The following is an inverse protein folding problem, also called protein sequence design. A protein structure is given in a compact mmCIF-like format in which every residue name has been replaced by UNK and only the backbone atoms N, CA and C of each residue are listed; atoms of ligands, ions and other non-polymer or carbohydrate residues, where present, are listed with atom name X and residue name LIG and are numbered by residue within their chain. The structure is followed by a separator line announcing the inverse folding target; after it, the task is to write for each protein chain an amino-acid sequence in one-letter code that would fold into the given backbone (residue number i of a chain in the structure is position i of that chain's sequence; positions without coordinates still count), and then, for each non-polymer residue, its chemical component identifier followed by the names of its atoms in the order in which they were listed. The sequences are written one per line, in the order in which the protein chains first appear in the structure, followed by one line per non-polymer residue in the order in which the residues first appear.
data_IF_261799044288
#
_entry.id   IF_261799044288
#
_cell.length_a   1.000
_cell.length_b   1.000
_cell.length_c   1.000
_cell.angle_alpha   90.00
_cell.angle_beta   90.00
_cell.angle_gamma   90.00
#
_symmetry.space_group_name_H-M   'P 1'
#
loop_
_entity.id
_entity.type
_entity.pdbx_description
1 polymer ?
#
# COMPACT_ATOMS: atom_id res chain seq x y z
N UNK A 1 10.53 -18.14 -16.66
CA UNK A 1 9.35 -17.10 -16.26
C UNK A 1 9.22 -15.90 -17.19
N UNK A 2 8.04 -15.83 -17.40
CA UNK A 2 7.53 -14.78 -18.44
C UNK A 2 7.74 -13.34 -17.83
N UNK A 3 7.27 -13.13 -16.82
CA UNK A 3 7.10 -11.75 -16.10
C UNK A 3 8.18 -11.48 -15.35
N UNK A 4 9.06 -9.88 -15.63
CA UNK A 4 10.12 -9.73 -14.76
C UNK A 4 9.37 -8.69 -13.97
N UNK A 5 8.50 -8.50 -13.55
CA UNK A 5 7.77 -7.40 -12.96
C UNK A 5 6.58 -7.42 -12.75
N UNK A 6 5.47 -7.32 -11.48
CA UNK A 6 4.38 -7.65 -11.02
C UNK A 6 3.78 -6.15 -10.24
N UNK A 7 2.97 -6.19 -10.62
CA UNK A 7 2.20 -4.76 -9.28
C UNK A 7 0.82 -5.71 -8.77
N UNK A 8 0.92 -5.82 -7.03
CA UNK A 8 0.39 -6.59 -6.77
C UNK A 8 -0.62 -5.74 -6.09
N UNK A 9 -2.15 -5.29 -6.22
CA UNK A 9 -2.72 -4.86 -5.41
C UNK A 9 -3.67 -5.80 -4.69
N UNK A 10 -3.60 -5.08 -3.17
CA UNK A 10 -4.32 -5.22 -1.97
C UNK A 10 -5.00 -4.39 -1.82
N UNK A 11 -6.80 -4.83 -1.09
CA UNK A 11 -7.49 -3.90 -0.62
C UNK A 11 -7.22 -3.91 1.04
N UNK A 12 -7.97 -2.74 1.40
CA UNK A 12 -7.50 -3.01 3.19
C UNK A 12 -8.01 -3.78 3.99
N UNK A 13 -9.08 -4.52 3.66
CA UNK A 13 -9.50 -5.83 4.12
C UNK A 13 -8.72 -7.16 4.31
N UNK A 14 -7.54 -7.03 3.17
CA UNK A 14 -6.69 -8.58 3.24
C UNK A 14 -6.12 -8.07 4.74
N UNK A 15 -5.52 -6.89 4.69
CA UNK A 15 -4.86 -6.38 6.18
C UNK A 15 -5.35 -7.04 7.35
N UNK A 16 -6.97 -6.58 7.25
CA UNK A 16 -7.34 -6.77 8.07
C UNK A 16 -7.93 -8.20 8.61
N UNK A 17 -7.80 -9.01 7.57
CA UNK A 17 -8.66 -10.82 7.68
C UNK A 17 -10.02 -10.37 7.99
N UNK A 18 -10.82 -11.50 9.01
CA UNK A 18 -11.89 -11.47 8.80
C UNK A 18 -12.65 -10.26 9.72
N UNK A 19 -12.11 -9.84 10.90
CA UNK A 19 -12.57 -8.60 11.52
C UNK A 19 -12.93 -7.32 10.42
N UNK A 20 -12.12 -7.40 9.52
CA UNK A 20 -12.50 -6.07 8.10
C UNK A 20 -12.07 -4.48 9.06
N UNK A 21 -11.94 -4.77 9.96
CA UNK A 21 -10.81 -3.39 10.29
C UNK A 21 -9.40 -3.50 10.94
N UNK A 22 -8.90 -2.29 11.02
CA UNK A 22 -7.37 -2.39 12.09
C UNK A 22 -6.41 -3.76 11.39
N UNK A 23 -5.72 -4.46 11.53
CA UNK A 23 -4.99 -5.37 11.20
C UNK A 23 -4.71 -6.71 11.92
N UNK A 24 -4.35 -7.80 10.97
CA UNK A 24 -4.66 -8.81 11.40
C UNK A 24 -2.98 -9.57 11.36
N UNK A 25 -2.47 -9.92 12.64
CA UNK A 25 -1.04 -10.41 12.40
C UNK A 25 -1.13 -11.73 10.74
N UNK A 26 -1.81 -12.41 11.07
CA UNK A 26 -2.04 -13.64 10.40
C UNK A 26 -1.99 -13.55 8.45
N UNK A 27 -2.89 -12.51 8.16
CA UNK A 27 -3.13 -11.62 7.23
C UNK A 27 -1.76 -11.13 6.88
N UNK A 28 -1.29 -10.32 7.39
CA UNK A 28 -0.07 -9.94 7.17
C UNK A 28 1.27 -10.75 7.38
N UNK A 29 1.34 -11.27 7.86
CA UNK A 29 2.35 -12.75 7.78
C UNK A 29 2.11 -13.47 6.23
N UNK A 30 0.56 -13.81 6.10
CA UNK A 30 0.56 -14.54 4.98
C UNK A 30 1.43 -13.45 3.74
N UNK A 31 0.77 -12.09 3.52
CA UNK A 31 0.76 -11.30 2.17
C UNK A 31 2.69 -11.39 2.44
N UNK A 32 3.35 -11.16 3.79
CA UNK A 32 4.67 -11.04 3.40
C UNK A 32 5.23 -12.22 3.07
N UNK A 33 4.86 -13.91 2.94
CA UNK A 33 5.28 -14.86 2.17
C UNK A 33 4.71 -15.15 1.15
N UNK A 34 3.66 -14.37 0.39
CA UNK A 34 3.35 -14.54 -0.75
C UNK A 34 4.37 -13.47 -1.62
N UNK A 35 4.60 -12.11 -1.00
CA UNK A 35 5.90 -11.46 -1.75
C UNK A 35 7.14 -12.19 -1.67
N UNK A 36 7.39 -12.92 -0.79
CA UNK A 36 8.88 -13.53 -0.69
C UNK A 36 8.85 -14.58 -1.99
N UNK A 37 7.68 -15.38 -2.24
CA UNK A 37 7.96 -16.19 -3.05
C UNK A 37 7.74 -15.67 -4.05
N UNK A 38 7.10 -14.63 -5.00
CA UNK A 38 7.85 -13.98 -5.56
C UNK A 38 9.00 -13.63 -6.09
N UNK A 39 9.33 -12.63 -5.16
CA UNK A 39 11.05 -12.50 -5.20
C UNK A 39 11.97 -13.64 -5.10
N UNK A 40 11.71 -14.60 -4.86
CA UNK A 40 12.43 -15.79 -4.86
C UNK A 40 12.42 -16.23 -6.55
N UNK A 41 11.29 -15.68 -7.27
CA UNK A 41 11.75 -16.51 -8.69
C UNK A 41 11.81 -14.95 -9.74
N UNK A 42 12.67 -13.79 -8.63
CA UNK A 42 13.75 -13.00 -9.82
C UNK A 42 12.53 -12.28 -10.17
N UNK A 43 11.56 -11.89 -9.44
CA UNK A 43 10.64 -11.01 -10.17
C UNK A 43 10.28 -9.76 -9.10
N UNK A 44 10.51 -8.79 -10.16
CA UNK A 44 10.67 -7.01 -8.99
C UNK A 44 9.23 -7.05 -8.80
N UNK A 45 8.87 -6.74 -7.72
CA UNK A 45 7.48 -6.07 -7.08
C UNK A 45 7.26 -4.98 -6.74
N UNK A 46 6.15 -4.33 -6.94
CA UNK A 46 5.39 -3.55 -6.71
C UNK A 46 4.00 -3.44 -5.68
N UNK A 47 3.50 -2.74 -5.00
CA UNK A 47 2.28 -2.87 -4.43
C UNK A 47 1.97 -2.11 -4.64
N UNK A 48 0.82 -1.93 -4.31
CA UNK A 48 -0.85 -0.83 -4.43
C UNK A 48 -1.51 -1.54 -3.27
N UNK A 49 -1.92 -0.47 -2.28
CA UNK A 49 -2.54 -1.00 -1.13
C UNK A 49 -3.93 0.03 -0.82
N UNK A 50 -5.24 -0.68 -0.69
CA UNK A 50 -6.39 0.18 -0.40
C UNK A 50 -6.43 0.63 1.49
N UNK A 51 -7.13 1.40 1.69
CA UNK A 51 -7.75 1.97 2.86
C UNK A 51 -8.75 1.59 3.93
N UNK A 52 -9.41 0.54 3.51
CA UNK A 52 -10.98 0.11 3.59
C UNK A 52 -10.90 -0.37 5.10
N UNK A 53 -10.12 -1.01 5.43
CA UNK A 53 -9.68 -1.09 6.99
C UNK A 53 -9.62 -0.05 8.00
N UNK A 54 -9.26 0.80 7.20
CA UNK A 54 -8.79 2.58 8.33
C UNK A 54 -10.23 3.06 8.28
N UNK A 55 -11.05 3.56 7.12
CA UNK A 55 -12.18 4.29 6.68
C UNK A 55 -12.95 3.90 5.48
N UNK A 56 -14.08 3.64 5.40
CA UNK A 56 -14.73 3.44 4.61
C UNK A 56 -15.33 4.26 4.08
N UNK A 57 -16.07 4.68 2.60
CA UNK A 57 -16.78 5.99 2.30
C UNK A 57 -17.97 5.79 2.70
N UNK A 58 -18.56 4.80 3.03
CA UNK A 58 -19.86 4.48 3.19
C UNK A 58 -20.31 5.33 5.04
N UNK A 59 -18.91 5.23 5.38
CA UNK A 59 -19.20 5.70 7.01
C UNK A 59 -19.17 7.45 7.12
N UNK A 60 -18.68 7.75 6.05
CA UNK A 60 -18.90 9.35 5.95
C UNK A 60 -20.40 9.94 5.96
N UNK A 61 -21.42 9.80 5.57
CA UNK A 61 -22.22 9.66 5.09
C UNK A 61 -22.92 9.82 6.65
N UNK A 62 -22.69 8.56 7.14
CA UNK A 62 -23.05 7.94 8.53
C UNK A 62 -22.86 9.20 9.83
N UNK A 63 -21.46 9.92 9.68
CA UNK A 63 -21.08 10.55 10.52
C UNK A 63 -21.03 11.91 10.00
N UNK A 64 -21.78 12.22 8.48
CA UNK A 64 -21.85 13.65 8.34
C UNK A 64 -20.74 14.09 7.40
N UNK A 65 -19.83 13.43 7.27
CA UNK A 65 -18.44 14.14 6.69
C UNK A 65 -18.82 14.33 5.18
N UNK A 66 -18.11 14.82 5.01
CA UNK A 66 -18.28 15.73 3.47
C UNK A 66 -17.65 15.05 2.64
N UNK A 67 -17.72 14.34 1.49
CA UNK A 67 -17.20 13.62 0.32
C UNK A 67 -15.51 14.08 0.43
N UNK A 68 -15.13 15.16 -0.12
CA UNK A 68 -14.08 15.52 0.35
C UNK A 68 -13.01 15.10 1.01
N UNK A 69 -13.31 15.09 2.63
CA UNK A 69 -13.02 14.96 3.90
C UNK A 69 -13.10 13.35 3.50
N UNK A 70 -13.58 12.78 3.19
CA UNK A 70 -13.96 10.86 3.27
C UNK A 70 -12.80 11.11 1.89
N UNK A 71 -12.68 11.50 1.59
CA UNK A 71 -11.74 10.99 0.21
C UNK A 71 -10.05 11.45 0.94
N UNK A 72 -10.42 12.41 1.58
CA UNK A 72 -8.22 12.81 2.04
C UNK A 72 -8.40 11.58 3.48
N UNK A 73 -8.94 11.49 4.15
CA UNK A 73 -9.09 10.07 5.57
C UNK A 73 -8.60 9.22 4.65
N UNK A 74 -9.45 8.41 3.63
CA UNK A 74 -9.47 7.41 2.57
C UNK A 74 -7.94 7.22 2.34
N UNK A 75 -7.35 8.54 1.72
CA UNK A 75 -6.05 8.30 1.15
C UNK A 75 -5.20 8.25 1.51
N UNK A 76 -5.16 8.93 3.03
CA UNK A 76 -4.26 8.46 4.08
C UNK A 76 -4.18 7.52 5.12
N UNK A 77 -5.14 6.99 4.99
CA UNK A 77 -5.60 5.39 5.31
C UNK A 77 -4.46 4.54 4.65
N UNK A 78 -4.20 4.61 3.27
CA UNK A 78 -3.50 4.08 2.64
C UNK A 78 -2.12 4.11 2.40
N UNK A 79 -1.69 5.57 3.18
CA UNK A 79 -0.23 5.34 3.94
C UNK A 79 0.10 4.77 5.20
N UNK A 80 -0.64 5.42 5.80
CA UNK A 80 -0.97 4.57 7.02
C UNK A 80 -1.02 2.53 6.58
N UNK A 81 -1.36 1.94 5.84
CA UNK A 81 -1.31 0.85 5.49
C UNK A 81 -0.45 0.52 4.71
N UNK A 82 0.30 1.49 3.77
CA UNK A 82 1.67 1.57 3.49
C UNK A 82 2.80 1.52 4.20
N UNK A 83 2.87 1.66 5.21
CA UNK A 83 4.08 1.94 6.27
C UNK A 83 3.87 0.47 7.17
N UNK A 84 2.61 0.07 7.16
CA UNK A 84 2.45 -1.42 7.82
C UNK A 84 3.00 -2.49 7.34
N UNK A 85 2.68 -2.47 5.91
CA UNK A 85 3.16 -3.16 4.93
C UNK A 85 4.74 -3.28 5.06
N UNK A 86 5.20 -1.88 4.98
CA UNK A 86 6.72 -1.98 4.93
C UNK A 86 7.48 -2.02 6.50
N UNK A 87 6.84 -2.41 7.52
CA UNK A 87 7.41 -2.82 8.68
C UNK A 87 7.29 -3.87 8.75
N UNK A 88 6.65 -4.62 8.10
CA UNK A 88 6.09 -6.02 8.05
C UNK A 88 7.05 -7.14 7.38
N UNK A 89 6.85 -6.28 5.87
CA UNK A 89 7.97 -7.23 4.86
C UNK A 89 9.50 -6.94 5.74
N UNK A 90 10.05 -5.14 6.06
CA UNK A 90 11.10 -5.72 6.02
C UNK A 90 11.66 -6.12 7.70
N UNK A 91 10.85 -6.68 8.12
CA UNK A 91 10.92 -7.90 9.59
C UNK A 91 11.07 -9.21 8.85
N UNK A 92 10.76 -9.61 7.26
CA UNK A 92 11.15 -10.86 7.05
C UNK A 92 11.66 -10.97 6.04
N UNK A 93 12.16 -9.61 5.74
CA UNK A 93 12.82 -9.62 4.39
C UNK A 93 13.92 -8.95 3.63
N UNK A 94 15.48 -9.13 2.89
CA UNK A 94 16.01 -8.41 3.33
C UNK A 94 16.19 -7.51 1.95
N UNK A 95 15.07 -7.77 1.18
CA UNK A 95 15.31 -6.49 0.28
C UNK A 95 15.05 -5.04 0.80
N UNK A 96 15.45 -3.93 0.40
CA UNK A 96 14.69 -3.07 0.71
C UNK A 96 13.25 -2.83 -0.03
N UNK A 97 12.36 -1.76 1.33
CA UNK A 97 11.38 -1.40 0.69
C UNK A 97 10.87 0.21 0.87
N UNK A 98 10.80 0.58 -0.16
CA UNK A 98 10.55 1.61 0.03
C UNK A 98 8.43 2.13 -0.44
N UNK A 99 8.23 3.10 0.39
CA UNK A 99 7.21 3.49 0.05
C UNK A 99 6.88 4.84 -0.39
N UNK A 100 6.73 4.91 -1.62
CA UNK A 100 6.47 6.27 -2.47
C UNK A 100 4.69 6.44 -2.59
N UNK A 101 4.52 7.99 -2.41
CA UNK A 101 3.20 8.55 -1.90
C UNK A 101 2.88 9.44 -2.72
N UNK A 102 1.40 9.63 -3.84
CA UNK A 102 1.28 10.74 -4.55
C UNK A 102 0.82 11.95 -3.46
N UNK A 103 0.61 11.78 -2.56
CA UNK A 103 0.13 13.07 -1.51
C UNK A 103 1.40 13.53 -0.49
N UNK A 104 1.83 14.71 -1.21
CA UNK A 104 3.05 15.26 -0.12
C UNK A 104 2.68 14.87 1.42
N UNK A 105 3.73 14.16 1.77
CA UNK A 105 4.05 13.33 3.59
C UNK A 105 5.37 13.11 3.54
N UNK A 106 6.29 13.64 3.33
CA UNK A 106 7.85 13.95 3.08
C UNK A 106 8.87 12.92 4.45
N UNK A 107 7.57 13.53 5.66
CA UNK A 107 8.67 12.93 6.62
C UNK A 107 8.56 11.42 6.79
N UNK A 108 7.11 10.92 6.01
CA UNK A 108 7.29 9.19 6.16
C UNK A 108 7.20 8.48 4.53
N UNK A 109 7.16 9.22 3.73
CA UNK A 109 7.19 8.62 2.63
C UNK A 109 7.91 9.46 1.16
N UNK A 110 8.09 8.63 0.11
CA UNK A 110 8.69 9.44 -0.93
C UNK A 110 8.22 10.02 -1.75
N UNK A 111 8.04 11.43 -2.53
CA UNK A 111 7.14 11.88 -3.02
C UNK A 111 7.24 10.72 -4.26
N UNK A 112 6.24 10.36 -5.17
CA UNK A 112 6.17 9.61 -5.80
C UNK A 112 6.52 10.39 -7.28
N UNK A 113 7.62 9.69 -7.77
CA UNK A 113 8.49 10.18 -9.23
C UNK A 113 8.63 9.09 -10.12
N UNK A 114 7.97 8.92 -10.78
CA UNK A 114 7.97 7.96 -12.23
C UNK A 114 8.94 7.47 -12.26
N UNK A 115 10.34 7.90 -12.38
CA UNK A 115 11.64 7.29 -12.86
C UNK A 115 12.23 6.77 -11.68
N UNK A 116 12.09 7.84 -10.56
CA UNK A 116 12.48 6.78 -9.18
C UNK A 116 11.74 5.30 -8.86
N UNK A 117 10.72 5.66 -9.34
CA UNK A 117 10.02 4.25 -9.02
C UNK A 117 10.59 3.09 -10.04
N UNK A 118 11.03 3.35 -10.71
CA UNK A 118 11.48 2.46 -12.18
C UNK A 118 12.95 2.19 -11.44
N UNK A 119 13.34 3.10 -11.02
CA UNK A 119 15.35 2.88 -10.78
C UNK A 119 15.35 1.90 -9.34
N UNK A 120 14.22 2.28 -8.21
CA UNK A 120 13.78 1.27 -7.24
C UNK A 120 13.88 -0.03 -7.32
N UNK A 121 12.76 -0.12 -8.40
CA UNK A 121 12.37 -1.50 -8.34
C UNK A 121 13.70 -2.50 -9.34
N UNK A 122 14.39 -1.90 -10.47
CA UNK A 122 15.39 -2.29 -11.19
C UNK A 122 16.69 -2.27 -10.64
N UNK A 123 16.71 -2.16 -9.10
CA UNK A 123 18.02 -2.19 -7.85
C UNK A 123 17.16 -3.72 -7.28
N UNK A 124 15.83 -4.35 -7.31
CA UNK A 124 15.15 -4.80 -6.41
C UNK A 124 15.04 -4.56 -5.36
N UNK A 125 14.72 -3.37 -5.66
CA UNK A 125 13.73 -3.20 -4.42
C UNK A 125 11.71 -3.15 -4.25
N UNK A 126 11.62 -3.56 -3.20
CA UNK A 126 9.83 -3.73 -3.45
C UNK A 126 9.37 -2.31 -3.57
N UNK A 127 8.55 -1.47 -3.78
CA UNK A 127 8.34 -0.35 -4.13
C UNK A 127 6.39 -0.11 -3.59
N UNK A 128 6.00 0.53 -2.73
CA UNK A 128 4.44 0.53 -2.22
C UNK A 128 4.26 1.75 -2.68
N UNK A 129 2.85 1.79 -3.24
CA UNK A 129 2.68 2.98 -3.66
C UNK A 129 1.11 3.56 -2.68
N UNK A 130 1.24 4.61 -1.79
CA UNK A 130 0.16 4.96 -1.42
C UNK A 130 -0.08 6.22 -2.18
N UNK A 131 -1.57 6.49 -1.27
CA UNK A 131 -2.04 8.08 -1.74
C UNK A 131 -2.87 8.19 -3.24
N UNK A 132 -3.32 6.79 -4.10
CA UNK A 132 -3.85 6.66 -4.78
C UNK A 132 -3.32 7.80 -6.16
N UNK A 133 -4.23 8.88 -6.21
CA UNK A 133 -3.57 9.90 -7.35
C UNK A 133 -3.82 11.10 -6.96
N UNK A 134 -4.17 11.15 -5.32
CA UNK A 134 -4.16 12.50 -4.67
C UNK A 134 -5.29 13.31 -4.65
N UNK A 135 -6.38 12.93 -5.52
CA UNK A 135 -7.00 13.82 -6.16
C UNK A 135 -8.47 13.52 -5.82
N UNK A 136 -9.62 14.89 -4.96
CA UNK A 136 -10.30 14.15 -4.43
C UNK A 136 -11.29 13.13 -5.46
N UNK A 137 -12.42 12.76 -4.71
CA UNK A 137 -13.49 11.73 -6.09
C UNK A 137 -12.75 10.88 -6.87
N UNK A 138 -11.73 10.46 -6.51
CA UNK A 138 -10.97 9.47 -7.07
C UNK A 138 -10.61 8.23 -6.50
N UNK A 139 -11.05 7.05 -6.47
CA UNK A 139 -10.50 5.77 -5.53
C UNK A 139 -8.92 5.76 -5.61
N UNK A 140 -9.02 5.19 -4.70
CA UNK A 140 -7.14 5.07 -4.04
C UNK A 140 -6.89 3.70 -4.39
N UNK A 141 -7.58 2.74 -4.83
CA UNK A 141 -7.33 1.34 -5.23
C UNK A 141 -5.85 1.41 -6.38
#
# INVERSE_FOLDING_TARGET
MRYKRVLIKLSGGALAGEQGSGFDHLSLNHIAKEVLSVLEKDIEVAIVVGGGNIFRGNLAEYWGIERVEADQIGTLGTVINSLMLRGVLKSKIDQEVRVMSSVPISAVAEPYIRLRAVHHLNKGYIVIFAGGNGQPYVTTD
#
